data_IF_969617150073
#
_entry.id   IF_969617150073
#
_cell.length_a   1.000
_cell.length_b   1.000
_cell.length_c   1.000
_cell.angle_alpha   90.00
_cell.angle_beta   90.00
_cell.angle_gamma   90.00
#
_symmetry.space_group_name_H-M   'P 1'
#
loop_
_entity.id
_entity.type
_entity.pdbx_description
1 polymer ?
#
# COMPACT_ATOMS: atom_id res chain seq x y z
N UNK A 1 21.52 60.16 -28.85
CA UNK A 1 20.72 59.12 -29.25
C UNK A 1 20.96 58.69 -28.07
N UNK A 2 19.44 59.07 -28.09
CA UNK A 2 18.51 58.42 -26.54
C UNK A 2 18.01 56.89 -27.09
N UNK A 3 18.46 56.10 -26.08
CA UNK A 3 18.06 54.46 -26.42
C UNK A 3 16.04 54.48 -25.75
N UNK A 4 15.27 54.22 -26.66
CA UNK A 4 13.99 54.07 -26.28
C UNK A 4 13.99 52.65 -25.68
N UNK A 5 13.61 52.83 -24.22
CA UNK A 5 13.50 51.60 -23.22
C UNK A 5 11.81 51.41 -23.42
N UNK A 6 11.91 50.31 -24.21
CA UNK A 6 10.63 49.77 -24.88
C UNK A 6 9.75 49.07 -22.99
N UNK A 7 9.21 50.46 -23.23
CA UNK A 7 8.15 50.14 -21.38
C UNK A 7 7.50 48.64 -21.85
N UNK A 8 7.69 47.53 -20.87
CA UNK A 8 6.78 46.64 -20.84
C UNK A 8 5.52 46.95 -20.36
N UNK A 9 4.50 46.91 -20.71
CA UNK A 9 3.58 47.30 -20.09
C UNK A 9 3.06 46.18 -18.91
N UNK A 10 2.43 46.94 -17.81
CA UNK A 10 2.32 45.42 -17.26
C UNK A 10 0.97 44.50 -16.56
N UNK A 11 1.63 43.50 -16.20
CA UNK A 11 0.64 42.21 -16.25
C UNK A 11 -0.32 42.66 -15.26
N UNK A 12 -1.32 42.37 -15.56
CA UNK A 12 -2.86 42.35 -14.43
C UNK A 12 -2.90 40.76 -14.47
N UNK A 13 -3.93 40.40 -12.93
CA UNK A 13 -4.59 39.35 -12.27
C UNK A 13 -5.63 39.49 -12.42
N UNK A 14 -6.58 39.41 -13.93
CA UNK A 14 -8.51 38.79 -14.09
C UNK A 14 -8.50 37.58 -14.17
N UNK A 15 -8.43 37.17 -12.21
CA UNK A 15 -8.82 35.85 -12.35
C UNK A 15 -10.51 35.78 -12.78
N UNK A 16 -10.66 34.75 -13.66
CA UNK A 16 -12.69 34.20 -13.84
C UNK A 16 -13.12 33.13 -12.40
N UNK A 17 -14.14 33.26 -12.41
CA UNK A 17 -14.67 32.48 -11.35
C UNK A 17 -14.76 31.28 -11.67
N UNK A 18 -14.89 30.70 -12.60
CA UNK A 18 -15.31 29.31 -12.65
C UNK A 18 -13.68 28.24 -13.07
N UNK A 19 -12.53 29.07 -13.41
CA UNK A 19 -11.54 28.36 -13.62
C UNK A 19 -10.87 28.40 -11.71
N UNK A 20 -10.91 29.37 -11.73
CA UNK A 20 -10.47 29.82 -10.14
C UNK A 20 -11.09 28.59 -9.78
N UNK A 21 -12.54 28.58 -9.21
CA UNK A 21 -12.68 27.54 -8.37
C UNK A 21 -12.26 26.27 -8.68
N UNK A 22 -12.08 25.99 -10.39
CA UNK A 22 -11.62 24.22 -10.65
C UNK A 22 -10.62 24.22 -9.71
N UNK A 23 -8.91 25.25 -10.10
CA UNK A 23 -8.34 25.18 -9.71
C UNK A 23 -8.23 25.02 -7.75
N UNK A 24 -8.97 25.56 -7.55
CA UNK A 24 -9.37 25.56 -5.78
C UNK A 24 -9.55 24.28 -5.33
N UNK A 25 -10.38 23.47 -5.95
CA UNK A 25 -10.81 22.28 -5.94
C UNK A 25 -9.75 21.01 -6.50
N UNK A 26 -9.19 21.30 -7.89
CA UNK A 26 -8.32 20.20 -8.52
C UNK A 26 -7.06 20.14 -8.28
N UNK A 27 -6.20 21.31 -7.60
CA UNK A 27 -5.08 21.71 -7.16
C UNK A 27 -4.66 20.70 -6.01
N UNK A 28 -5.38 21.15 -5.27
CA UNK A 28 -4.75 20.30 -3.47
C UNK A 28 -5.51 18.48 -4.00
N UNK A 29 -6.05 18.24 -4.23
CA UNK A 29 -6.33 16.91 -4.98
C UNK A 29 -5.49 16.02 -5.66
N UNK A 30 -4.84 17.19 -6.85
CA UNK A 30 -3.73 16.55 -7.33
C UNK A 30 -2.81 16.78 -6.71
N UNK A 31 -1.99 17.11 -6.06
CA UNK A 31 -0.98 17.61 -5.19
C UNK A 31 -1.10 16.12 -3.97
N UNK A 32 -2.15 16.05 -3.44
CA UNK A 32 -2.85 15.14 -2.62
C UNK A 32 -2.49 13.89 -2.73
N UNK A 33 -2.88 13.51 -4.20
CA UNK A 33 -2.53 12.13 -5.21
C UNK A 33 -1.15 12.11 -5.40
N UNK A 34 -0.37 12.83 -5.74
CA UNK A 34 1.17 13.00 -6.37
C UNK A 34 1.54 12.34 -4.52
N UNK A 35 1.08 13.12 -3.58
CA UNK A 35 2.22 12.84 -2.04
C UNK A 35 1.76 11.33 -1.49
N UNK A 36 0.51 11.29 -1.94
CA UNK A 36 -0.08 9.76 -1.36
C UNK A 36 0.97 8.76 -2.48
N UNK A 37 1.20 8.97 -4.08
CA UNK A 37 1.76 7.70 -4.68
C UNK A 37 3.22 7.90 -4.26
N UNK A 38 4.02 9.21 -3.80
CA UNK A 38 5.50 9.05 -3.05
C UNK A 38 5.61 8.45 -1.82
N UNK A 39 4.32 8.43 -0.72
CA UNK A 39 4.21 7.53 0.66
C UNK A 39 4.15 6.33 0.09
N UNK A 40 3.20 5.81 -0.94
CA UNK A 40 3.16 4.50 -1.10
C UNK A 40 4.55 3.88 -1.84
N UNK A 41 5.20 4.81 -2.68
CA UNK A 41 6.67 4.49 -3.37
C UNK A 41 7.97 4.16 -1.97
N UNK A 42 7.90 4.79 -0.92
CA UNK A 42 8.51 4.97 -0.08
C UNK A 42 7.94 3.53 1.25
N UNK A 43 7.21 3.00 1.23
CA UNK A 43 6.57 1.84 1.78
C UNK A 43 7.20 0.90 1.02
N UNK A 44 6.83 0.94 -0.30
CA UNK A 44 7.38 -0.39 -1.13
C UNK A 44 9.19 -0.19 -1.37
N UNK A 45 9.88 1.02 -1.06
CA UNK A 45 11.32 0.42 -0.67
C UNK A 45 11.61 0.35 0.35
N UNK A 46 11.09 1.05 1.67
CA UNK A 46 11.23 -0.06 2.94
C UNK A 46 11.51 -1.15 2.89
N UNK A 47 9.74 -1.94 2.39
CA UNK A 47 9.74 -2.82 2.60
C UNK A 47 10.71 -3.97 1.94
N UNK A 48 10.83 -3.65 0.24
CA UNK A 48 12.53 -4.10 -0.68
C UNK A 48 13.80 -3.75 0.59
N UNK A 49 13.57 -3.13 1.18
CA UNK A 49 15.28 -3.23 1.63
C UNK A 49 14.99 -4.02 2.68
N UNK A 50 13.64 -4.08 3.29
CA UNK A 50 13.35 -5.24 4.90
C UNK A 50 13.72 -6.44 4.48
N UNK A 51 12.83 -6.80 2.97
CA UNK A 51 13.31 -8.31 2.19
C UNK A 51 14.75 -8.56 2.25
N UNK A 52 15.17 -7.83 1.67
CA UNK A 52 16.70 -7.71 1.40
C UNK A 52 17.61 -7.88 2.47
N UNK A 53 17.84 -7.20 3.52
CA UNK A 53 18.27 -7.15 4.91
C UNK A 53 18.45 -8.48 5.55
N UNK A 54 16.85 -8.84 5.01
CA UNK A 54 16.40 -10.36 6.07
C UNK A 54 17.36 -11.53 5.18
N UNK A 55 17.42 -11.56 3.66
CA UNK A 55 18.22 -12.18 3.23
C UNK A 55 19.77 -12.76 3.76
N UNK A 56 20.47 -11.70 4.26
CA UNK A 56 21.67 -11.65 5.05
C UNK A 56 21.86 -11.82 5.94
N UNK A 57 21.03 -11.53 7.12
CA UNK A 57 21.38 -11.92 8.72
C UNK A 57 20.51 -13.44 9.23
N UNK A 58 21.41 -13.91 9.88
CA UNK A 58 21.16 -15.41 10.30
C UNK A 58 19.67 -15.51 11.41
N UNK A 59 19.04 -16.34 11.35
CA UNK A 59 17.62 -16.37 11.71
C UNK A 59 17.08 -16.15 13.06
N UNK A 60 16.64 -15.39 13.30
CA UNK A 60 16.45 -15.21 14.95
C UNK A 60 15.27 -16.21 15.06
N UNK A 61 15.88 -16.98 16.61
CA UNK A 61 15.21 -17.84 17.42
C UNK A 61 13.78 -17.39 17.48
N UNK A 62 12.57 -17.57 17.34
CA UNK A 62 10.99 -17.56 18.38
C UNK A 62 10.68 -18.19 19.23
N UNK A 63 10.80 -18.39 20.49
CA UNK A 63 11.05 -19.04 21.84
C UNK A 63 9.79 -19.31 22.51
N UNK A 64 9.07 -20.16 23.13
CA UNK A 64 7.41 -20.13 23.89
C UNK A 64 7.61 -18.93 24.79
N UNK A 65 6.64 -18.22 24.87
CA UNK A 65 6.65 -16.93 25.43
C UNK A 65 7.15 -15.92 25.14
N UNK A 66 7.98 -15.75 23.55
CA UNK A 66 8.08 -14.49 23.11
C UNK A 66 6.46 -13.57 23.70
N UNK A 67 6.60 -12.29 24.11
CA UNK A 67 5.65 -11.44 23.62
C UNK A 67 5.17 -10.74 22.49
N UNK A 68 4.18 -11.14 21.87
CA UNK A 68 3.24 -10.00 20.78
C UNK A 68 4.20 -9.19 20.15
N UNK A 69 4.61 -8.06 21.05
CA UNK A 69 5.42 -6.66 20.43
C UNK A 69 6.48 -7.20 20.37
N UNK A 70 7.52 -7.84 20.57
CA UNK A 70 8.34 -8.01 20.44
C UNK A 70 8.79 -8.66 19.12
N UNK A 71 7.50 -9.64 18.71
CA UNK A 71 7.55 -10.31 17.45
C UNK A 71 7.37 -9.41 16.46
N UNK A 72 6.39 -8.13 16.94
CA UNK A 72 6.66 -6.83 15.48
C UNK A 72 7.46 -6.62 15.27
N UNK A 73 8.81 -6.15 16.36
CA UNK A 73 10.06 -5.31 15.89
C UNK A 73 10.72 -6.74 14.47
N UNK A 74 10.57 -7.98 14.96
CA UNK A 74 10.74 -8.89 13.72
C UNK A 74 9.99 -9.29 12.26
N UNK A 75 9.34 -8.30 11.97
CA UNK A 75 8.79 -8.37 10.72
C UNK A 75 9.80 -8.37 9.86
N UNK A 76 9.31 -9.15 9.06
CA UNK A 76 10.19 -9.42 7.74
C UNK A 76 11.61 -9.87 7.75
N UNK A 77 11.92 -10.31 9.45
CA UNK A 77 12.83 -10.98 9.43
C UNK A 77 12.73 -12.95 8.89
N UNK A 78 14.35 -13.06 9.03
CA UNK A 78 13.87 -14.53 9.17
C UNK A 78 13.90 -15.29 10.36
N UNK A 79 13.56 -16.25 10.37
CA UNK A 79 12.94 -17.02 12.22
C UNK A 79 13.14 -18.19 12.07
N UNK A 80 13.69 -18.74 13.05
CA UNK A 80 13.40 -20.45 13.36
C UNK A 80 12.51 -20.57 14.54
N UNK A 81 11.43 -21.46 13.95
CA UNK A 81 10.63 -21.68 15.81
C UNK A 81 11.00 -23.25 15.68
N UNK A 82 11.20 -23.37 16.84
CA UNK A 82 11.09 -25.21 17.40
C UNK A 82 9.38 -25.50 17.83
N UNK A 83 9.17 -26.40 16.99
CA UNK A 83 8.22 -26.91 18.24
C UNK A 83 7.02 -28.04 16.80
N UNK A 84 5.62 -28.41 17.28
CA UNK A 84 5.19 -29.14 17.29
C UNK A 84 3.91 -28.90 16.08
N UNK A 85 3.77 -29.33 15.08
CA UNK A 85 2.42 -29.03 14.00
C UNK A 85 1.59 -29.83 14.76
N UNK A 86 -0.05 -29.20 14.44
CA UNK A 86 -1.32 -29.28 14.94
C UNK A 86 -1.85 -29.66 13.71
N UNK A 87 -1.62 -30.90 12.79
CA UNK A 87 -2.70 -30.73 11.60
C UNK A 87 -3.65 -31.19 11.60
N UNK A 88 -4.43 -31.51 13.04
CA UNK A 88 -5.85 -31.49 12.86
C UNK A 88 -6.56 -30.25 13.06
N UNK A 89 -5.32 -28.84 13.27
CA UNK A 89 -6.15 -27.69 13.34
C UNK A 89 -5.63 -27.01 12.08
N UNK A 90 -5.89 -27.27 10.98
CA UNK A 90 -4.98 -26.69 9.70
C UNK A 90 -6.37 -26.00 9.27
N UNK A 91 -5.96 -24.70 8.70
CA UNK A 91 -6.64 -23.53 7.90
C UNK A 91 -6.21 -23.54 6.40
N UNK A 92 -7.23 -22.60 5.93
CA UNK A 92 -7.35 -22.76 4.22
C UNK A 92 -7.91 -21.24 4.55
N UNK A 93 -7.01 -20.49 4.02
CA UNK A 93 -7.07 -19.29 3.59
C UNK A 93 -7.64 -19.17 1.88
N UNK A 94 -9.10 -18.66 1.46
CA UNK A 94 -10.09 -19.15 0.42
C UNK A 94 -9.60 -17.63 -0.61
N UNK A 95 -9.94 -17.69 -1.63
CA UNK A 95 -10.10 -16.64 -2.72
C UNK A 95 -8.67 -16.66 -3.43
N UNK A 96 -7.91 -17.29 -2.64
CA UNK A 96 -6.43 -17.35 -3.44
C UNK A 96 -5.87 -17.34 -4.90
N UNK A 97 -5.84 -16.64 -6.04
CA UNK A 97 -5.45 -17.14 -7.25
C UNK A 97 -3.56 -17.13 -7.45
N UNK A 98 -3.49 -18.63 -8.06
CA UNK A 98 -1.92 -18.04 -8.64
C UNK A 98 -2.25 -18.49 -10.07
N UNK A 99 -1.61 -18.14 -10.63
CA UNK A 99 -1.25 -18.18 -12.38
C UNK A 99 -2.44 -18.34 -13.16
N UNK A 100 -3.47 -17.59 -12.64
CA UNK A 100 -5.34 -17.45 -13.07
C UNK A 100 -5.62 -18.40 -12.61
N UNK A 101 -4.97 -19.63 -11.66
CA UNK A 101 -5.93 -20.59 -11.23
C UNK A 101 -6.61 -20.53 -9.34
N UNK A 102 -7.89 -20.51 -9.40
CA UNK A 102 -8.17 -20.23 -7.93
C UNK A 102 -7.74 -21.58 -7.17
N UNK A 103 -7.24 -21.59 -5.71
CA UNK A 103 -6.73 -22.22 -4.71
C UNK A 103 -7.62 -21.31 -3.47
N UNK A 104 -6.12 -22.28 -2.55
CA UNK A 104 -6.28 -22.01 -0.73
C UNK A 104 -4.98 -21.59 -0.82
N UNK A 105 -4.33 -21.31 0.65
CA UNK A 105 -3.13 -20.81 1.46
C UNK A 105 -3.17 -21.35 2.09
N UNK A 106 -2.68 -22.40 2.55
CA UNK A 106 -2.45 -23.48 3.57
C UNK A 106 -1.52 -22.67 5.00
N UNK A 107 -2.56 -22.28 5.82
CA UNK A 107 -1.86 -22.04 7.15
C UNK A 107 -1.89 -23.14 8.12
N UNK A 108 -1.01 -23.76 8.65
CA UNK A 108 -0.67 -24.78 9.93
C UNK A 108 0.03 -24.28 11.46
N UNK A 109 -0.78 -24.51 12.14
CA UNK A 109 -0.27 -23.83 13.42
C UNK A 109 1.05 -24.88 14.11
N UNK A 110 1.75 -23.81 14.47
CA UNK A 110 3.39 -24.69 14.92
C UNK A 110 3.13 -24.48 16.51
N UNK A 111 2.01 -25.39 17.30
CA UNK A 111 3.07 -25.16 18.95
C UNK A 111 4.07 -25.32 19.36
N UNK A 112 4.44 -24.01 20.46
CA UNK A 112 5.99 -24.36 20.77
C UNK A 112 6.20 -24.36 22.18
N UNK A 113 6.73 -25.03 22.51
CA UNK A 113 7.23 -25.45 23.80
C UNK A 113 6.36 -26.70 24.74
N UNK A 114 5.62 -26.04 25.68
CA UNK A 114 4.28 -26.77 25.94
C UNK A 114 3.35 -26.88 25.40
N UNK A 115 2.68 -26.16 24.56
CA UNK A 115 1.97 -25.94 23.50
C UNK A 115 1.12 -25.09 23.65
N UNK A 116 0.97 -24.05 24.77
CA UNK A 116 0.36 -23.04 25.09
C UNK A 116 0.03 -21.97 24.10
N UNK A 117 1.25 -21.75 23.58
CA UNK A 117 1.75 -20.73 22.25
C UNK A 117 1.99 -21.03 21.05
N UNK A 118 1.37 -20.96 19.90
CA UNK A 118 1.49 -21.23 18.59
C UNK A 118 1.94 -20.13 17.54
N UNK A 119 1.96 -20.35 16.46
CA UNK A 119 2.75 -19.42 15.55
C UNK A 119 2.45 -20.51 14.19
N UNK A 120 1.20 -19.36 12.96
CA UNK A 120 0.69 -20.17 11.81
C UNK A 120 1.92 -20.01 10.84
N UNK A 121 1.98 -21.41 10.31
CA UNK A 121 3.26 -21.53 9.12
C UNK A 121 2.55 -21.77 7.88
N UNK A 122 2.89 -20.10 7.20
CA UNK A 122 2.27 -20.40 5.92
C UNK A 122 2.81 -21.13 5.09
N UNK A 123 2.43 -22.39 4.59
CA UNK A 123 2.84 -23.74 4.00
C UNK A 123 2.82 -23.62 2.69
N UNK A 124 2.26 -22.74 1.99
CA UNK A 124 2.02 -22.48 0.35
C UNK A 124 0.50 -22.74 -0.32
N UNK A 125 0.18 -22.13 -1.48
CA UNK A 125 -0.56 -22.69 -1.87
C UNK A 125 -0.90 -23.57 -3.18
N UNK A 126 -1.79 -24.07 -2.93
CA UNK A 126 -2.86 -25.10 -3.47
C UNK A 126 -4.20 -24.98 -4.37
N UNK A 127 -4.25 -25.98 -5.21
CA UNK A 127 -5.23 -25.77 -6.29
C UNK A 127 -6.52 -25.85 -5.58
N UNK A 128 -7.24 -25.42 -5.89
CA UNK A 128 -8.82 -25.33 -5.67
C UNK A 128 -9.23 -26.50 -6.13
N UNK A 129 -10.17 -28.28 -5.63
CA UNK A 129 -10.53 -28.93 -6.49
C UNK A 129 -11.79 -28.69 -7.56
N UNK A 130 -12.37 -29.66 -8.14
CA UNK A 130 -13.31 -29.58 -8.75
C UNK A 130 -14.38 -28.47 -8.50
N UNK A 131 -15.09 -28.51 -6.86
CA UNK A 131 -15.92 -27.85 -6.88
C UNK A 131 -15.26 -26.63 -5.59
N UNK A 132 -15.74 -25.89 -4.76
CA UNK A 132 -15.07 -25.40 -3.36
C UNK A 132 -15.06 -26.10 -2.21
N UNK A 133 -16.43 -27.36 -2.35
CA UNK A 133 -17.01 -27.49 -1.41
C UNK A 133 -16.03 -29.49 -0.92
N UNK A 134 -15.44 -29.31 -1.66
CA UNK A 134 -14.15 -30.66 -2.21
C UNK A 134 -12.71 -29.89 -1.67
N UNK A 135 -12.70 -29.92 -0.13
CA UNK A 135 -11.33 -29.23 -0.09
C UNK A 135 -10.20 -30.41 -0.63
N UNK A 136 -9.07 -29.77 -0.09
CA UNK A 136 -7.90 -30.84 -0.71
C UNK A 136 -7.56 -31.44 0.44
N UNK A 137 -6.98 -32.68 0.50
CA UNK A 137 -6.25 -33.33 1.52
C UNK A 137 -4.75 -32.85 1.67
N UNK A 138 -4.64 -32.50 2.84
CA UNK A 138 -4.20 -31.64 3.78
C UNK A 138 -2.96 -32.82 4.38
N UNK A 139 -1.87 -33.38 3.24
CA UNK A 139 -0.83 -33.88 3.66
C UNK A 139 0.28 -33.45 4.75
N UNK A 140 0.53 -33.50 5.97
CA UNK A 140 1.51 -33.57 6.82
C UNK A 140 2.05 -34.97 7.01
N UNK A 141 3.38 -35.47 6.82
CA UNK A 141 3.54 -36.76 7.16
C UNK A 141 3.39 -37.07 8.44
N UNK A 142 2.45 -37.49 8.70
CA UNK A 142 2.06 -37.78 10.14
C UNK A 142 3.28 -37.56 11.25
N UNK A 143 3.33 -35.70 11.40
CA UNK A 143 4.58 -35.68 12.31
C UNK A 143 4.14 -34.84 13.78
N UNK A 144 3.66 -36.42 14.28
CA UNK A 144 3.81 -36.07 15.86
C UNK A 144 4.97 -35.60 16.30
N UNK A 145 6.42 -35.34 15.85
CA UNK A 145 7.41 -35.28 16.41
C UNK A 145 7.42 -33.67 16.47
N UNK A 146 8.22 -32.96 17.07
CA UNK A 146 8.94 -31.84 17.04
C UNK A 146 9.90 -31.26 15.82
N UNK A 147 9.48 -30.14 15.26
CA UNK A 147 10.06 -29.60 14.64
C UNK A 147 11.37 -28.66 14.54
N UNK A 148 11.97 -28.25 13.62
CA UNK A 148 12.25 -26.98 13.42
C UNK A 148 11.97 -26.16 12.12
N UNK A 149 11.13 -25.66 12.72
CA UNK A 149 10.44 -24.58 11.24
C UNK A 149 11.40 -23.07 10.65
N UNK A 150 11.87 -22.94 9.66
CA UNK A 150 12.53 -21.78 8.91
C UNK A 150 11.91 -21.14 8.04
N UNK A 151 11.89 -19.73 8.31
CA UNK A 151 11.01 -18.94 7.09
C UNK A 151 10.91 -17.85 7.31
N UNK A 152 10.58 -16.60 6.55
CA UNK A 152 10.24 -15.67 6.72
C UNK A 152 9.16 -15.33 7.45
N UNK A 153 9.36 -13.96 8.92
CA UNK A 153 8.22 -13.58 9.54
C UNK A 153 7.74 -12.41 8.80
N UNK A 154 6.37 -12.88 8.62
CA UNK A 154 5.21 -11.52 7.46
C UNK A 154 4.28 -11.48 8.73
N UNK A 155 3.45 -10.52 8.62
CA UNK A 155 2.15 -9.98 9.11
C UNK A 155 1.35 -10.78 8.30
N UNK A 156 0.15 -11.47 8.88
CA UNK A 156 -1.62 -12.23 8.17
C UNK A 156 -1.43 -11.74 6.96
N UNK A 157 -1.64 -11.86 6.05
CA UNK A 157 -2.35 -11.81 4.43
C UNK A 157 -3.06 -10.32 4.84
N UNK A 158 -3.36 -9.76 4.53
CA UNK A 158 -4.26 -8.59 4.72
C UNK A 158 -5.37 -9.01 3.56
N UNK A 159 -6.43 -8.23 4.46
CA UNK A 159 -7.77 -8.22 2.83
C UNK A 159 -8.60 -7.01 3.02
N UNK A 160 -8.61 -6.21 1.73
CA UNK A 160 -8.91 -5.33 1.80
C UNK A 160 -10.52 -5.08 2.72
N UNK A 161 -11.31 -5.78 2.19
CA UNK A 161 -12.67 -5.90 2.58
C UNK A 161 -12.83 -7.11 3.65
N UNK A 162 -13.04 -6.91 4.94
CA UNK A 162 -13.58 -7.79 6.06
C UNK A 162 -15.44 -8.15 6.30
N UNK A 163 -15.94 -8.74 5.69
CA UNK A 163 -17.15 -9.61 6.02
C UNK A 163 -17.60 -10.45 6.89
N UNK A 164 -18.39 -10.14 7.84
CA UNK A 164 -18.42 -11.09 8.89
C UNK A 164 -17.51 -11.80 9.67
N UNK A 165 -17.28 -12.57 10.41
CA UNK A 165 -16.69 -13.22 11.27
C UNK A 165 -15.26 -14.15 10.54
N UNK A 166 -15.59 -14.12 8.75
CA UNK A 166 -14.58 -14.24 8.08
C UNK A 166 -14.27 -15.93 8.22
N UNK A 167 -15.69 -17.07 8.58
CA UNK A 167 -15.23 -18.11 8.82
C UNK A 167 -16.52 -18.64 8.09
N UNK A 168 -15.96 -19.60 6.74
CA UNK A 168 -16.41 -19.78 6.05
C UNK A 168 -17.19 -21.36 6.21
N UNK A 169 -16.76 -22.43 7.01
CA UNK A 169 -17.36 -23.46 7.00
C UNK A 169 -17.31 -23.87 9.05
N UNK A 170 -17.87 -23.25 9.49
CA UNK A 170 -17.98 -23.64 11.19
C UNK A 170 -18.13 -24.78 11.86
N UNK A 171 -17.54 -25.45 12.93
CA UNK A 171 -17.36 -26.64 13.27
C UNK A 171 -16.51 -27.81 12.24
N UNK A 172 -16.22 -27.70 11.06
CA UNK A 172 -15.61 -28.80 10.64
C UNK A 172 -13.89 -28.05 10.25
N UNK A 173 -13.29 -29.04 10.14
CA UNK A 173 -11.35 -29.03 9.68
C UNK A 173 -11.30 -29.50 8.55
N UNK A 174 -10.44 -29.39 7.90
CA UNK A 174 -9.78 -27.97 7.75
C UNK A 174 -10.74 -26.61 7.78
N UNK A 175 -10.31 -25.92 8.40
CA UNK A 175 -10.77 -24.70 8.95
C UNK A 175 -10.60 -23.52 7.37
N UNK A 176 -11.80 -23.38 6.89
CA UNK A 176 -11.88 -22.33 5.86
C UNK A 176 -12.54 -20.89 6.25
N UNK A 177 -11.07 -20.08 6.10
CA UNK A 177 -11.07 -18.21 6.49
C UNK A 177 -11.39 -17.55 5.31
N UNK A 178 -12.12 -16.31 5.46
CA UNK A 178 -11.66 -15.40 4.31
C UNK A 178 -10.64 -14.27 4.88
N UNK A 179 -10.13 -14.77 6.29
CA UNK A 179 -8.93 -13.58 6.38
C UNK A 179 -8.28 -14.02 7.64
N UNK A 180 -6.76 -14.22 8.34
CA UNK A 180 -6.51 -14.20 9.14
C UNK A 180 -6.52 -13.70 10.35
N UNK A 181 -7.53 -13.77 11.48
CA UNK A 181 -7.42 -12.69 12.51
C UNK A 181 -6.84 -13.84 13.70
N UNK A 182 -5.70 -13.29 14.58
CA UNK A 182 -5.33 -14.22 15.98
C UNK A 182 -6.12 -14.04 16.79
N UNK A 183 -7.11 -13.32 17.11
CA UNK A 183 -8.03 -12.64 18.21
C UNK A 183 -8.86 -13.80 17.80
N UNK A 184 -9.55 -14.28 17.12
CA UNK A 184 -10.87 -15.08 16.43
C UNK A 184 -10.09 -16.85 16.20
N UNK A 185 -8.95 -16.60 15.54
CA UNK A 185 -8.38 -18.22 15.71
C UNK A 185 -7.88 -18.64 16.94
N UNK A 186 -7.30 -17.94 17.86
CA UNK A 186 -6.59 -18.55 19.23
C UNK A 186 -7.81 -18.92 19.87
N UNK A 187 -9.27 -18.62 20.07
CA UNK A 187 -10.27 -19.73 20.41
C UNK A 187 -10.12 -21.21 20.71
N UNK A 188 -10.03 -21.08 18.88
CA UNK A 188 -10.66 -22.26 18.13
C UNK A 188 -9.64 -22.90 17.88
N UNK A 189 -8.40 -22.48 18.29
CA UNK A 189 -7.26 -23.48 17.92
C UNK A 189 -6.74 -23.88 20.14
N UNK A 190 -7.12 -23.18 20.52
CA UNK A 190 -6.69 -23.44 22.09
C UNK A 190 -5.52 -23.41 22.66
N UNK A 191 -4.89 -21.90 22.13
CA UNK A 191 -3.60 -21.59 22.01
C UNK A 191 -3.70 -20.29 22.22
N UNK A 192 -2.41 -19.75 22.90
CA UNK A 192 -2.22 -18.14 22.48
C UNK A 192 -1.17 -17.90 20.91
N UNK A 193 -2.25 -17.13 20.02
CA UNK A 193 -1.44 -17.50 18.97
C UNK A 193 -0.81 -15.89 18.85
N UNK A 194 0.27 -16.01 18.21
CA UNK A 194 1.41 -14.59 17.69
C UNK A 194 0.66 -13.86 16.84
N UNK A 195 0.87 -12.52 16.80
CA UNK A 195 -0.04 -11.73 15.50
C UNK A 195 0.69 -11.60 14.22
N UNK A 196 1.65 -13.35 13.69
CA UNK A 196 2.34 -13.54 12.64
C UNK A 196 2.49 -14.60 12.28
N UNK A 197 2.93 -14.42 10.81
CA UNK A 197 2.58 -16.29 10.18
C UNK A 197 4.24 -16.70 9.94
N UNK A 198 5.03 -17.89 10.12
CA UNK A 198 5.97 -17.88 9.47
C UNK A 198 6.10 -18.33 8.09
N UNK A 199 6.29 -17.85 7.01
CA UNK A 199 6.24 -17.98 5.28
C UNK A 199 7.42 -19.16 5.47
N UNK A 200 6.98 -20.20 4.96
CA UNK A 200 8.04 -21.30 4.82
C UNK A 200 9.21 -21.30 4.43
N UNK A 201 10.14 -21.56 4.42
CA UNK A 201 11.34 -21.71 3.31
C UNK A 201 10.98 -22.16 1.73
N UNK A 202 11.11 -22.08 0.64
CA UNK A 202 10.93 -22.23 -0.56
C UNK A 202 11.59 -24.05 -0.76
N UNK A 203 12.62 -24.18 0.16
CA UNK A 203 12.86 -25.64 0.26
C UNK A 203 12.43 -26.68 1.43
N UNK A 204 12.15 -26.07 2.42
CA UNK A 204 11.80 -27.15 3.35
C UNK A 204 10.38 -27.93 3.15
N UNK A 205 10.18 -28.98 4.05
CA UNK A 205 9.28 -30.49 3.81
C UNK A 205 8.15 -30.07 4.00
N UNK A 206 7.25 -30.66 3.68
CA UNK A 206 6.02 -30.19 3.75
C UNK A 206 5.21 -28.91 3.78
N UNK A 207 5.58 -28.21 2.22
CA UNK A 207 5.33 -27.28 2.15
C UNK A 207 4.54 -27.48 0.71
N UNK A 208 3.55 -26.74 -0.10
CA UNK A 208 2.75 -26.77 -1.06
C UNK A 208 3.49 -25.23 -1.69
N UNK A 209 3.10 -25.19 -3.26
CA UNK A 209 3.81 -24.04 -3.77
C UNK A 209 3.93 -22.70 -3.26
N UNK A 210 5.32 -22.23 -3.27
CA UNK A 210 5.37 -21.66 -1.93
C UNK A 210 6.61 -20.32 -3.45
N UNK A 211 6.21 -19.13 -3.78
CA UNK A 211 6.38 -18.45 -4.42
C UNK A 211 7.47 -17.36 -3.04
N UNK A 212 8.78 -16.93 -3.46
CA UNK A 212 9.38 -15.46 -3.33
C UNK A 212 7.62 -14.96 -2.98
N UNK A 213 8.20 -13.55 -1.74
CA UNK A 213 7.20 -12.78 -1.23
C UNK A 213 7.80 -11.81 -2.47
N UNK A 214 7.03 -11.77 -3.34
CA UNK A 214 6.60 -10.79 -4.63
C UNK A 214 6.31 -9.29 -4.86
N UNK A 215 7.16 -8.19 -4.56
CA UNK A 215 6.26 -6.89 -4.64
C UNK A 215 5.55 -6.92 -5.89
N UNK A 216 4.33 -6.53 -5.68
CA UNK A 216 3.18 -6.78 -7.08
C UNK A 216 3.50 -6.03 -8.16
N UNK A 217 3.97 -4.83 -7.34
CA UNK A 217 4.71 -3.70 -8.09
C UNK A 217 5.62 -2.85 -7.27
N UNK A 218 6.78 -2.87 -8.29
CA UNK A 218 8.26 -1.76 -7.89
C UNK A 218 7.67 -0.67 -7.22
N UNK A 219 8.63 0.58 -6.55
CA UNK A 219 8.64 1.43 -5.78
C UNK A 219 8.31 2.56 -7.13
N UNK A 220 9.08 2.06 -8.63
CA UNK A 220 9.41 3.13 -9.56
C UNK A 220 7.91 3.46 -10.14
N UNK A 221 6.98 2.74 -10.31
CA UNK A 221 5.98 2.89 -10.67
C UNK A 221 4.71 3.55 -10.34
N UNK A 222 5.08 3.70 -8.68
CA UNK A 222 4.17 4.68 -7.93
C UNK A 222 4.96 6.23 -8.29
N UNK A 223 6.45 6.36 -8.15
CA UNK A 223 7.22 7.41 -8.48
C UNK A 223 6.68 7.98 -10.05
N UNK A 224 6.80 7.09 -11.03
CA UNK A 224 6.12 7.12 -12.31
C UNK A 224 4.54 7.96 -11.93
N UNK A 225 3.65 7.50 -11.31
CA UNK A 225 2.00 8.32 -11.15
C UNK A 225 2.51 9.59 -10.42
N UNK A 226 3.37 9.89 -9.41
CA UNK A 226 3.64 10.72 -8.66
C UNK A 226 4.05 11.99 -9.41
N UNK A 227 4.83 11.31 -10.35
CA UNK A 227 5.17 12.95 -11.21
C UNK A 227 4.09 12.93 -12.16
N UNK A 228 3.06 12.53 -12.58
CA UNK A 228 2.17 12.54 -13.59
C UNK A 228 0.86 13.45 -13.03
N UNK A 229 0.97 12.95 -11.76
CA UNK A 229 0.00 13.82 -10.65
C UNK A 229 0.80 15.42 -10.72
N UNK A 230 1.60 15.33 -10.17
CA UNK A 230 2.28 16.87 -9.84
C UNK A 230 2.27 17.75 -11.42
N UNK A 231 3.04 16.81 -12.48
CA UNK A 231 2.78 17.21 -13.83
C UNK A 231 1.24 17.77 -14.24
N UNK A 232 0.32 17.46 -14.14
CA UNK A 232 -0.87 17.51 -14.01
C UNK A 232 -1.71 18.91 -13.09
N UNK A 233 -0.89 19.06 -12.06
CA UNK A 233 -0.80 19.94 -10.92
C UNK A 233 -0.23 21.43 -11.41
N UNK A 234 0.89 20.96 -12.13
CA UNK A 234 1.55 22.15 -12.51
C UNK A 234 0.74 22.60 -13.92
N UNK A 235 0.61 22.14 -14.48
CA UNK A 235 0.00 22.47 -16.00
C UNK A 235 -1.86 23.52 -15.91
N UNK A 236 -2.20 22.65 -14.91
CA UNK A 236 -3.50 23.50 -13.83
C UNK A 236 -3.05 24.85 -13.86
N UNK A 237 -2.26 24.86 -13.01
CA UNK A 237 -1.71 26.05 -12.17
C UNK A 237 -0.75 26.60 -13.32
N UNK A 238 -0.14 26.31 -14.66
CA UNK A 238 0.23 27.19 -15.38
C UNK A 238 -0.96 28.21 -16.37
N UNK A 239 -1.80 26.96 -17.03
CA UNK A 239 -2.96 27.47 -17.80
C UNK A 239 -3.76 28.17 -16.81
N UNK A 240 -3.93 28.16 -15.15
CA UNK A 240 -4.89 29.41 -14.57
C UNK A 240 -3.85 30.54 -14.57
N UNK A 241 -2.93 30.68 -14.75
CA UNK A 241 -1.75 31.89 -14.65
C UNK A 241 -2.09 32.61 -16.04
N UNK A 242 -1.88 31.85 -17.10
CA UNK A 242 -1.31 32.39 -18.63
C UNK A 242 -3.16 32.60 -18.86
N UNK A 243 -4.46 32.22 -18.67
CA UNK A 243 -5.48 32.52 -18.66
C UNK A 243 -5.90 34.14 -18.00
N UNK A 244 -5.79 34.10 -16.61
CA UNK A 244 -6.15 35.21 -15.59
C UNK A 244 -4.91 36.51 -15.52
N UNK A 245 -3.53 36.63 -16.60
CA UNK A 245 -2.84 37.30 -16.92
C UNK A 245 -3.20 38.11 -18.46
N UNK A 246 -3.96 39.13 -18.02
CA UNK A 246 -4.36 39.70 -19.25
C UNK A 246 -3.54 41.55 -19.34
N UNK A 247 -3.16 41.90 -19.96
CA UNK A 247 -1.84 43.38 -20.63
C UNK A 247 -2.78 44.22 -19.84
N UNK A 248 -1.94 45.12 -19.25
CA UNK A 248 -2.68 46.32 -18.88
C UNK A 248 -2.68 47.58 -20.58
N UNK A 249 -4.40 48.05 -20.67
CA UNK A 249 -4.52 48.83 -21.46
C UNK A 249 -2.88 50.07 -21.68
N UNK A 250 -2.72 50.17 -22.26
CA UNK A 250 -1.58 51.42 -22.65
C UNK A 250 -2.25 52.95 -22.22
N UNK A 251 -1.48 53.88 -21.12
CA UNK A 251 -1.87 54.89 -20.68
C UNK A 251 -2.90 55.99 -22.09
N UNK A 252 -3.99 56.11 -21.60
CA UNK A 252 -4.86 57.06 -22.63
C UNK A 252 -3.20 57.99 -23.12
N UNK A 253 -3.33 58.12 -24.45
CA UNK A 253 -2.18 59.59 -24.91
C UNK A 253 -2.99 60.52 -23.75
N UNK A 254 -2.38 61.50 -23.57
CA UNK A 254 -2.81 62.62 -22.69
C UNK A 254 -3.94 63.47 -24.16
N UNK A 255 -5.34 63.81 -24.27
CA UNK A 255 -5.56 64.90 -25.04
C UNK A 255 -4.91 66.05 -25.18
N UNK A 256 -4.54 66.72 -26.48
CA UNK A 256 -4.08 68.03 -26.48
C UNK A 256 -5.64 68.70 -26.10
N UNK A 257 -4.62 69.59 -24.73
CA UNK A 257 -5.29 70.65 -24.19
C UNK A 257 -5.43 71.76 -25.47
N UNK A 258 -6.67 71.95 -26.09
CA UNK A 258 -6.92 73.31 -26.91
C UNK A 258 -6.79 74.65 -25.68
N UNK A 259 -5.98 75.14 -25.80
CA UNK A 259 -5.61 76.12 -25.08
C UNK A 259 -5.45 77.26 -26.25
N UNK A 260 -6.65 78.56 -25.62
CA UNK A 260 -6.43 79.72 -26.57
C UNK A 260 -7.32 79.97 -27.87
N UNK A 261 -8.22 80.75 -27.61
CA UNK A 261 -8.43 81.85 -28.43
C UNK A 261 -8.62 83.18 -27.60
N UNK A 262 -8.01 84.01 -27.55
CA UNK A 262 -8.08 85.42 -26.62
C UNK A 262 -8.92 86.28 -27.67
N UNK A 263 -9.89 87.45 -26.38
CA UNK A 263 -11.02 87.67 -26.50
C UNK A 263 -11.24 88.89 -27.25
N UNK A 264 -12.65 89.19 -27.45
CA UNK A 264 -12.47 90.41 -28.31
C UNK A 264 -13.84 91.76 -27.93
N UNK A 265 -13.36 91.95 -26.97
CA UNK A 265 -14.37 93.60 -26.18
C UNK A 265 -14.48 94.55 -27.43
N UNK A 266 -15.85 94.77 -27.67
CA UNK A 266 -15.91 96.32 -27.89
C UNK A 266 -17.49 96.62 -27.43
N UNK A 267 -17.31 97.80 -27.24
CA UNK A 267 -18.31 99.07 -26.53
C UNK A 267 -19.60 99.06 -27.65
N UNK A 268 -20.67 99.53 -26.93
CA UNK A 268 -21.33 100.51 -27.96
C UNK A 268 -22.78 100.26 -27.25
#
# INVERSE_FOLDING_TARGET
>A
MSLSRAGHAPLRLRPRLLPSLAVLLLLPLLLGLGAWQLDRAAQKRALAAALNAAGDAPPVQILPGTDAEAVRELAYRRVAAYGRYAPERQLLLDNQIHDGRPGFRVFTPLRLGNGHSAVLVDRGWLPMGATRDQLPALALALATDDRLVRGLLTPPPDVGLRLGDGMANPGRWPRLVQYLDPTRLAPELGVRLLPYVIRLDPGAPDGYLREPPALPFGPERHLGYAVQWFALAATLALLWLRYSLVRAPAPARPEPTDTETPGHVRHG
#
